data_IF_260150739573
#
_entry.id   IF_260150739573
#
_cell.length_a   1.000
_cell.length_b   1.000
_cell.length_c   1.000
_cell.angle_alpha   90.00
_cell.angle_beta   90.00
_cell.angle_gamma   90.00
#
_symmetry.space_group_name_H-M   'P 1'
#
loop_
_entity.id
_entity.type
_entity.pdbx_description
1 polymer ?
#
# COMPACT_ATOMS: atom_id res chain seq x y z
N UNK A 1 -7.23 3.62 -5.39
CA UNK A 1 -7.36 2.66 -3.79
C UNK A 1 -7.89 2.64 -2.92
N UNK A 2 -8.31 2.37 -2.36
CA UNK A 2 -9.59 2.17 -0.90
C UNK A 2 -9.19 2.77 0.31
N UNK A 3 -8.69 4.28 0.01
CA UNK A 3 -8.05 4.66 1.16
C UNK A 3 -8.71 5.55 2.07
N UNK A 4 -9.61 5.79 2.47
CA UNK A 4 -10.74 6.35 3.18
C UNK A 4 -11.47 4.87 4.12
N UNK A 5 -11.47 3.55 3.13
CA UNK A 5 -11.67 2.51 4.03
C UNK A 5 -10.86 1.65 4.43
N UNK A 6 -9.59 1.85 4.36
CA UNK A 6 -8.36 1.31 4.61
C UNK A 6 -8.02 1.72 6.34
N UNK A 7 -8.19 3.31 6.08
CA UNK A 7 -7.97 4.26 7.39
C UNK A 7 -9.02 3.52 8.67
N UNK A 8 -10.30 3.44 8.26
CA UNK A 8 -11.42 2.89 8.80
C UNK A 8 -10.81 1.51 9.33
N UNK A 9 -10.36 1.10 8.98
CA UNK A 9 -9.68 -0.48 9.11
C UNK A 9 -9.06 -0.64 9.95
N UNK A 10 -8.21 0.17 9.45
CA UNK A 10 -6.98 0.30 10.40
C UNK A 10 -6.80 0.92 12.09
N UNK A 11 -8.19 2.12 12.02
CA UNK A 11 -8.32 2.46 13.06
C UNK A 11 -9.20 1.46 14.16
N UNK A 12 -9.92 0.87 13.48
CA UNK A 12 -10.71 -0.36 13.56
C UNK A 12 -9.56 -1.40 14.46
N UNK A 13 -8.93 -2.29 14.15
CA UNK A 13 -7.55 -2.76 13.94
C UNK A 13 -6.97 -2.38 15.80
N UNK A 14 -7.16 -1.25 15.22
CA UNK A 14 -5.98 -0.27 16.82
C UNK A 14 -6.88 -0.76 17.87
N UNK A 15 -8.30 -0.14 17.43
CA UNK A 15 -9.30 -0.54 19.00
C UNK A 15 -9.80 -1.81 19.00
N UNK A 16 -9.40 -2.70 18.36
CA UNK A 16 -9.89 -4.59 18.68
C UNK A 16 -8.58 -4.76 19.24
N UNK A 17 -7.69 -4.58 18.91
CA UNK A 17 -6.01 -4.77 19.65
C UNK A 17 -6.01 -4.58 21.16
N UNK A 18 -6.77 -3.33 21.36
CA UNK A 18 -7.02 -2.92 23.23
C UNK A 18 -7.82 -3.68 23.55
N UNK A 19 -8.72 -4.38 22.83
CA UNK A 19 -9.89 -4.66 23.71
C UNK A 19 -9.66 -5.77 23.81
N UNK A 20 -8.98 -6.97 23.02
CA UNK A 20 -8.41 -8.28 23.40
C UNK A 20 -9.37 -9.30 22.18
N UNK A 21 -10.21 -8.33 21.18
CA UNK A 21 -11.47 -9.11 20.73
C UNK A 21 -10.68 -9.79 19.64
N UNK A 22 -9.98 -11.05 19.68
CA UNK A 22 -9.30 -11.70 18.53
C UNK A 22 -10.11 -12.44 17.53
N UNK A 23 -11.72 -12.28 17.54
CA UNK A 23 -12.33 -12.82 16.16
C UNK A 23 -12.86 -11.43 15.47
N UNK A 24 -13.14 -10.27 16.29
CA UNK A 24 -13.36 -8.85 15.63
C UNK A 24 -12.11 -8.49 15.11
N UNK A 25 -11.08 -8.97 15.62
CA UNK A 25 -9.51 -8.08 14.60
C UNK A 25 -9.26 -9.30 13.36
N UNK A 26 -9.78 -10.89 13.87
CA UNK A 26 -9.83 -11.74 12.47
C UNK A 26 -10.45 -10.85 11.22
N UNK A 27 -11.35 -10.94 11.47
CA UNK A 27 -12.87 -10.03 10.63
C UNK A 27 -11.98 -8.86 10.00
N UNK A 28 -11.31 -8.19 11.05
CA UNK A 28 -11.05 -6.63 10.35
C UNK A 28 -9.82 -6.46 9.20
N UNK A 29 -8.50 -7.47 9.68
CA UNK A 29 -7.91 -8.22 9.27
C UNK A 29 -8.02 -8.41 7.81
N UNK A 30 -8.50 -9.15 7.59
CA UNK A 30 -9.12 -10.21 6.35
C UNK A 30 -9.51 -9.38 5.85
N UNK A 31 -10.71 -8.18 6.52
CA UNK A 31 -10.87 -7.11 5.62
C UNK A 31 -10.21 -6.01 4.92
N UNK A 32 -9.40 -5.22 5.62
CA UNK A 32 -8.31 -4.41 5.09
C UNK A 32 -7.00 -5.44 3.81
N UNK A 33 -6.79 -6.59 4.16
CA UNK A 33 -6.42 -8.11 3.04
C UNK A 33 -7.02 -7.55 1.65
N UNK A 34 -8.73 -7.73 2.21
CA UNK A 34 -9.37 -7.81 0.98
C UNK A 34 -9.75 -6.28 0.07
N UNK A 35 -9.19 -5.00 0.95
CA UNK A 35 -9.67 -3.99 0.30
C UNK A 35 -7.91 -3.52 -0.64
N UNK A 36 -6.95 -3.66 0.25
CA UNK A 36 -5.29 -3.91 -0.62
C UNK A 36 -5.80 -4.54 -1.98
N UNK A 37 -6.03 -5.60 -2.26
CA UNK A 37 -6.00 -6.56 -3.08
C UNK A 37 -7.15 -5.55 -4.10
N UNK A 38 -8.41 -5.33 -3.59
CA UNK A 38 -9.39 -4.52 -4.72
C UNK A 38 -8.35 -3.64 -5.06
N UNK A 39 -8.08 -2.40 -4.43
CA UNK A 39 -6.82 -2.09 -4.75
C UNK A 39 -6.14 -2.35 -5.79
N UNK A 40 -5.22 -2.96 -5.67
CA UNK A 40 -4.24 -3.54 -6.93
C UNK A 40 -5.12 -4.11 -7.99
N UNK A 41 -5.97 -4.73 -8.21
CA UNK A 41 -7.09 -4.83 -9.10
C UNK A 41 -7.62 -4.03 -9.93
N UNK A 42 -7.88 -3.02 -9.49
CA UNK A 42 -8.74 -1.26 -9.56
C UNK A 42 -7.45 -1.00 -10.16
N UNK A 43 -6.04 -1.03 -9.80
CA UNK A 43 -5.09 -0.38 -10.71
C UNK A 43 -4.50 -0.79 -12.07
N UNK A 44 -4.91 -2.22 -11.94
CA UNK A 44 -4.63 -2.89 -13.01
C UNK A 44 -5.81 -2.95 -14.45
N UNK A 45 -6.95 -2.61 -13.80
CA UNK A 45 -7.99 -2.34 -14.49
C UNK A 45 -8.14 -1.32 -15.49
N UNK A 46 -7.74 -0.22 -14.13
CA UNK A 46 -7.08 1.58 -14.43
C UNK A 46 -6.52 1.33 -15.73
N UNK A 47 -5.50 0.95 -15.68
CA UNK A 47 -4.07 0.63 -16.33
C UNK A 47 -4.45 0.15 -17.58
N UNK A 48 -5.61 -0.45 -18.19
CA UNK A 48 -5.92 -1.55 -18.87
C UNK A 48 -6.18 -0.94 -20.11
N UNK A 49 -4.81 -0.08 -20.75
CA UNK A 49 -5.10 0.77 -22.47
C UNK A 49 -3.37 0.84 -22.76
N UNK A 50 -3.38 1.65 -24.15
CA UNK A 50 -2.28 1.33 -24.43
C UNK A 50 -1.18 1.97 -24.32
N UNK A 51 0.25 1.98 -24.16
CA UNK A 51 1.34 3.07 -23.97
C UNK A 51 0.57 4.17 -24.59
N UNK A 52 0.77 4.43 -26.16
CA UNK A 52 -0.08 5.15 -26.97
C UNK A 52 -0.98 5.89 -26.28
N UNK A 53 -2.12 5.69 -25.95
CA UNK A 53 -3.41 6.68 -25.16
C UNK A 53 -2.81 7.24 -23.95
N UNK A 54 -1.90 6.26 -23.02
CA UNK A 54 -0.99 6.81 -22.25
C UNK A 54 -0.63 8.35 -22.29
N UNK A 55 0.10 7.91 -23.00
CA UNK A 55 1.37 9.34 -23.89
C UNK A 55 0.07 10.69 -24.74
N UNK A 56 -0.64 9.97 -25.27
CA UNK A 56 -1.24 10.96 -26.68
C UNK A 56 -2.77 11.75 -25.46
N UNK A 57 -3.51 10.77 -24.67
CA UNK A 57 -4.44 11.07 -23.97
C UNK A 57 -4.98 11.56 -22.75
N UNK A 58 -4.06 10.24 -21.96
CA UNK A 58 -4.41 10.66 -20.27
C UNK A 58 -3.30 11.46 -19.72
N UNK A 59 -1.90 11.27 -20.16
CA UNK A 59 -1.18 11.71 -19.60
C UNK A 59 -0.99 13.80 -19.97
N UNK A 60 -1.44 13.60 -20.60
CA UNK A 60 -2.16 15.46 -21.37
C UNK A 60 -2.62 15.94 -20.59
N UNK A 61 -4.21 14.90 -20.22
CA UNK A 61 -5.27 15.26 -19.37
C UNK A 61 -5.16 15.48 -18.16
N UNK A 62 -3.89 14.86 -17.51
CA UNK A 62 -2.96 14.94 -16.03
C UNK A 62 -2.06 16.04 -16.31
N UNK A 63 -2.33 17.03 -17.08
CA UNK A 63 -1.07 18.16 -16.83
C UNK A 63 -1.67 19.35 -17.46
N UNK A 64 -1.05 20.57 -17.53
CA UNK A 64 -1.06 21.46 -17.58
C UNK A 64 -1.70 21.80 -19.37
N UNK A 65 -2.53 22.29 -19.76
CA UNK A 65 -3.76 23.24 -18.72
C UNK A 65 -5.05 22.41 -18.20
N UNK A 66 -5.19 21.53 -18.31
CA UNK A 66 -6.25 21.00 -17.36
C UNK A 66 -5.76 20.54 -15.95
N UNK A 67 -4.88 20.55 -15.61
CA UNK A 67 -4.46 20.01 -14.78
C UNK A 67 -3.57 21.83 -13.92
N UNK A 68 -3.64 22.10 -13.16
CA UNK A 68 -2.78 23.58 -12.69
C UNK A 68 -1.30 23.21 -11.77
N UNK A 69 -0.62 22.95 -11.99
CA UNK A 69 0.59 22.47 -11.65
C UNK A 69 1.17 21.47 -11.67
N UNK A 70 2.04 21.13 -10.93
CA UNK A 70 3.17 19.75 -10.70
C UNK A 70 2.40 18.65 -10.03
N UNK A 71 1.13 19.08 -9.45
CA UNK A 71 0.69 18.71 -7.99
C UNK A 71 -0.23 17.38 -8.38
N UNK A 72 -0.43 17.08 -9.62
CA UNK A 72 -1.57 15.62 -10.13
C UNK A 72 -0.86 14.34 -9.46
N UNK A 73 -1.16 14.36 -7.88
CA UNK A 73 -0.95 12.96 -7.51
C UNK A 73 -1.71 12.62 -6.44
N UNK A 74 -1.84 11.28 -6.17
CA UNK A 74 -3.05 10.83 -5.11
C UNK A 74 -2.51 10.88 -3.71
N UNK A 75 -0.95 10.94 -3.92
CA UNK A 75 0.07 10.90 -3.02
C UNK A 75 0.03 12.23 -2.10
N UNK A 76 -0.43 13.48 -3.10
CA UNK A 76 -1.01 14.62 -1.67
C UNK A 76 -2.50 14.53 -1.51
N UNK A 77 -3.28 13.46 -1.48
CA UNK A 77 -4.01 13.44 -0.48
C UNK A 77 -4.11 13.50 0.66
N UNK A 78 -5.00 13.93 1.46
CA UNK A 78 -4.79 14.37 2.89
C UNK A 78 -5.10 13.16 3.40
N UNK A 79 -5.92 11.84 2.79
CA UNK A 79 -6.37 10.45 3.22
C UNK A 79 -5.13 9.89 3.00
N UNK A 80 -4.42 10.15 1.67
CA UNK A 80 -3.11 9.38 1.53
C UNK A 80 -2.05 9.29 3.01
N UNK A 81 -1.88 10.52 3.49
CA UNK A 81 -0.93 10.87 4.04
C UNK A 81 -1.93 10.40 5.71
N UNK A 82 -2.79 10.68 5.81
CA UNK A 82 -3.54 9.84 7.27
C UNK A 82 -3.11 8.45 7.34
N UNK A 83 -3.71 7.58 6.14
CA UNK A 83 -3.69 6.42 6.32
C UNK A 83 -1.86 6.08 6.17
N UNK A 84 -1.04 6.54 5.59
CA UNK A 84 0.37 6.06 5.95
C UNK A 84 0.90 6.48 7.52
N UNK A 85 -0.03 8.00 7.91
CA UNK A 85 0.52 7.82 9.89
C UNK A 85 -0.40 7.06 9.96
N UNK A 86 -1.57 6.45 9.83
CA UNK A 86 -1.53 5.35 10.57
C UNK A 86 -1.59 4.02 10.59
N UNK A 87 -0.82 3.71 9.70
CA UNK A 87 -0.12 2.70 9.52
C UNK A 87 1.47 2.56 9.98
N UNK A 88 1.85 3.74 10.15
CA UNK A 88 3.30 4.09 11.26
C UNK A 88 2.87 3.08 12.70
N UNK A 89 1.89 4.08 12.96
CA UNK A 89 1.28 3.90 14.35
C UNK A 89 0.77 2.63 14.95
N UNK A 90 0.08 1.66 13.81
CA UNK A 90 -0.39 0.61 13.91
C UNK A 90 0.83 -0.53 13.94
N UNK A 91 2.18 -0.33 13.00
CA UNK A 91 3.83 -1.10 13.08
C UNK A 91 3.72 -2.00 14.22
N UNK A 92 4.06 -1.61 15.79
CA UNK A 92 4.59 -2.04 16.47
C UNK A 92 3.26 -2.89 17.15
N UNK A 93 2.22 -2.45 16.76
CA UNK A 93 1.08 -3.92 17.14
C UNK A 93 0.96 -5.12 16.04
N UNK A 94 1.31 -4.64 15.02
CA UNK A 94 1.10 -5.71 13.52
C UNK A 94 2.54 -6.63 13.87
N UNK A 95 3.21 -6.01 14.78
CA UNK A 95 4.60 -6.84 15.15
C UNK A 95 4.42 -8.16 15.55
N UNK A 96 3.65 -7.68 17.06
CA UNK A 96 3.28 -8.54 18.44
C UNK A 96 2.06 -8.83 18.38
N UNK A 97 1.45 -9.55 17.35
CA UNK A 97 -0.05 -9.81 16.90
C UNK A 97 0.58 -11.00 17.49
N UNK A 98 -0.65 -11.69 18.27
CA UNK A 98 -0.77 -13.19 19.08
C UNK A 98 -0.58 -14.22 17.75
N UNK A 99 -0.34 -15.70 17.87
CA UNK A 99 0.17 -16.69 17.07
C UNK A 99 -1.35 -17.33 16.55
N UNK A 100 -2.24 -17.29 17.06
CA UNK A 100 -3.47 -17.08 16.58
C UNK A 100 -4.21 -16.48 15.23
N UNK A 101 -3.34 -15.12 15.41
CA UNK A 101 -3.78 -14.53 14.13
C UNK A 101 -2.67 -14.63 13.00
N UNK A 102 -1.55 -15.54 13.05
CA UNK A 102 -0.53 -15.50 12.27
C UNK A 102 -1.14 -15.17 10.63
N UNK A 103 -2.20 -16.26 10.62
CA UNK A 103 -2.57 -16.47 9.00
C UNK A 103 -3.17 -15.36 8.69
N UNK A 104 -3.88 -14.79 9.19
CA UNK A 104 -4.70 -13.02 8.90
C UNK A 104 -3.98 -11.94 8.31
N UNK A 105 -2.57 -12.45 9.55
CA UNK A 105 -1.32 -11.60 9.37
C UNK A 105 -0.57 -11.63 7.89
N UNK A 106 -0.25 -13.19 7.42
CA UNK A 106 0.34 -13.56 5.98
C UNK A 106 -0.68 -12.50 5.62
N UNK A 107 -2.10 -13.21 5.49
CA UNK A 107 -2.78 -12.88 4.32
C UNK A 107 -3.27 -11.25 3.75
N UNK A 108 -2.73 -10.62 5.28
CA UNK A 108 -2.25 -8.94 5.22
C UNK A 108 -1.09 -8.31 4.63
N UNK A 109 -0.01 -9.39 4.46
CA UNK A 109 1.20 -9.29 4.13
C UNK A 109 1.19 -9.42 2.27
N UNK A 110 0.89 -10.34 2.03
CA UNK A 110 0.23 -11.59 1.02
C UNK A 110 -0.19 -9.87 0.01
N UNK A 111 -1.42 -9.70 0.91
CA UNK A 111 -2.70 -8.48 -0.20
C UNK A 111 -1.70 -7.25 -0.56
N UNK A 112 -0.70 -6.67 0.64
CA UNK A 112 -0.04 -5.61 0.26
C UNK A 112 1.13 -5.60 -0.73
N UNK A 113 1.62 -7.42 -0.67
CA UNK A 113 3.10 -7.42 -2.13
C UNK A 113 2.00 -7.34 -3.28
N UNK A 114 1.06 -7.70 -2.95
CA UNK A 114 -0.20 -7.83 -4.16
C UNK A 114 -0.86 -6.04 -4.94
N UNK A 115 -0.72 -5.92 -4.26
CA UNK A 115 -0.93 -4.57 -4.44
C UNK A 115 0.35 -3.65 -4.59
N UNK A 116 1.68 -3.64 -4.12
CA UNK A 116 2.67 -2.77 -4.43
C UNK A 116 3.12 -3.39 -6.03
N UNK A 117 2.81 -4.65 -6.30
CA UNK A 117 3.52 -5.45 -7.09
C UNK A 117 2.45 -5.22 -8.29
N UNK A 118 0.71 -4.86 -8.21
CA UNK A 118 0.42 -4.72 -9.57
C UNK A 118 0.57 -2.90 -9.44
N UNK A 119 0.93 -1.79 -8.64
CA UNK A 119 1.03 -0.18 -8.69
C UNK A 119 2.42 -0.51 -9.87
N UNK A 120 3.76 -1.09 -9.56
CA UNK A 120 4.73 -1.54 -9.79
C UNK A 120 4.70 -1.87 -11.60
N UNK A 121 3.99 -2.86 -11.91
CA UNK A 121 3.98 -3.43 -13.51
C UNK A 121 2.47 -2.20 -13.60
N UNK A 122 1.81 -1.86 -13.58
CA UNK A 122 0.68 -0.17 -14.52
C UNK A 122 1.98 0.58 -14.54
N UNK A 123 2.88 0.97 -13.64
CA UNK A 123 3.59 1.77 -13.64
C UNK A 123 4.70 1.48 -14.91
N UNK A 124 5.42 0.33 -15.09
CA UNK A 124 6.04 0.17 -15.75
C UNK A 124 5.81 -0.05 -17.10
N UNK A 125 4.24 -0.41 -17.27
CA UNK A 125 3.67 -0.64 -18.61
C UNK A 125 3.90 0.96 -19.44
N UNK A 126 3.79 2.07 -18.15
CA UNK A 126 3.83 3.49 -19.01
C UNK A 126 4.89 3.98 -19.01
N UNK A 127 5.61 3.45 -19.19
CA UNK A 127 7.58 3.75 -18.96
C UNK A 127 7.81 4.10 -17.73
N UNK A 128 7.73 3.95 -17.16
CA UNK A 128 8.12 4.27 -15.37
C UNK A 128 9.94 3.23 -14.63
N UNK A 129 9.44 2.48 -15.84
CA UNK A 129 11.24 1.48 -15.45
C UNK A 129 12.08 2.57 -16.29
N UNK A 130 11.89 3.87 -17.65
CA UNK A 130 12.89 4.01 -18.49
C UNK A 130 12.86 5.76 -17.80
N UNK A 131 11.70 6.35 -16.87
CA UNK A 131 11.59 7.51 -16.76
C UNK A 131 10.88 7.63 -14.92
N UNK A 132 11.05 9.05 -14.84
CA UNK A 132 10.11 9.65 -13.40
C UNK A 132 8.77 9.58 -13.57
N UNK A 133 8.05 9.74 -12.42
CA UNK A 133 6.77 9.77 -12.38
C UNK A 133 6.49 11.32 -12.91
N UNK A 134 4.83 11.81 -12.57
CA UNK A 134 4.41 12.92 -13.01
C UNK A 134 5.12 14.48 -12.02
N UNK A 135 5.42 13.75 -11.21
CA UNK A 135 5.55 14.07 -9.27
C UNK A 135 7.06 14.35 -9.26
N UNK A 136 8.31 13.32 -9.85
CA UNK A 136 9.39 13.22 -9.94
C UNK A 136 10.04 12.62 -10.57
N UNK A 137 10.12 13.87 -12.05
CA UNK A 137 10.71 13.62 -13.00
C UNK A 137 12.16 12.75 -13.09
N UNK A 138 13.16 13.01 -12.17
CA UNK A 138 14.63 12.72 -11.97
C UNK A 138 14.96 11.01 -11.81
N UNK A 139 13.76 10.63 -10.86
CA UNK A 139 14.59 8.96 -10.74
C UNK A 139 13.49 8.31 -11.61
N UNK A 140 13.82 7.32 -11.56
CA UNK A 140 13.14 5.73 -12.63
C UNK A 140 12.53 5.81 -11.21
N UNK A 141 10.55 5.57 -12.14
CA UNK A 141 9.64 5.86 -10.92
C UNK A 141 9.58 4.15 -10.01
N UNK A 142 9.40 3.22 -11.03
CA UNK A 142 9.91 1.80 -10.32
C UNK A 142 10.73 1.54 -9.45
N UNK A 143 11.65 2.31 -9.35
CA UNK A 143 12.86 2.03 -8.11
C UNK A 143 12.77 2.49 -7.05
N UNK A 144 11.57 3.75 -7.07
CA UNK A 144 11.27 4.36 -6.19
C UNK A 144 9.80 3.61 -5.45
N UNK A 145 9.40 2.70 -6.08
CA UNK A 145 8.19 1.80 -5.50
C UNK A 145 8.36 0.54 -4.94
N UNK A 146 10.05 0.49 -5.47
CA UNK A 146 10.81 -0.66 -4.76
C UNK A 146 11.32 -0.45 -3.65
N UNK A 147 11.47 0.82 -2.89
CA UNK A 147 11.73 1.30 -1.78
C UNK A 147 10.64 1.39 -1.03
N UNK A 148 9.42 1.92 -1.69
CA UNK A 148 7.95 1.73 -0.91
C UNK A 148 7.74 0.47 -0.48
N UNK A 149 7.25 -0.26 -1.42
CA UNK A 149 7.68 -1.74 -1.18
C UNK A 149 8.16 -2.34 0.19
N UNK A 150 9.57 -1.96 -0.21
CA UNK A 150 10.25 -2.64 1.24
C UNK A 150 10.07 -2.25 2.70
N UNK A 151 9.95 -0.43 2.55
CA UNK A 151 9.65 0.05 3.74
C UNK A 151 8.75 -0.21 4.52
N UNK A 152 7.15 -0.34 3.94
CA UNK A 152 6.05 -0.52 4.10
C UNK A 152 6.21 -2.34 4.83
N UNK A 153 6.33 -3.16 3.74
CA UNK A 153 6.66 -4.63 4.15
C UNK A 153 7.62 -4.49 5.47
N UNK A 154 8.40 -3.69 5.72
CA UNK A 154 9.01 -3.95 6.83
C UNK A 154 8.39 -2.99 8.30
N UNK A 155 6.93 -2.73 8.17
CA UNK A 155 6.32 -2.14 8.94
C UNK A 155 5.19 -3.26 9.06
N UNK A 156 4.91 -3.89 8.41
CA UNK A 156 3.82 -5.18 8.26
C UNK A 156 4.43 -6.52 8.86
N UNK A 157 5.27 -6.36 8.27
CA UNK A 157 5.84 -7.77 9.12
C UNK A 157 6.09 -8.37 10.33
N UNK A 158 6.10 -9.54 11.08
CA UNK A 158 6.14 -9.81 12.29
C UNK A 158 7.45 -8.86 12.57
N UNK A 159 8.08 -8.93 14.10
CA UNK A 159 9.24 -8.89 14.15
C UNK A 159 9.67 -10.05 14.08
N UNK A 160 11.47 -10.33 13.77
CA UNK A 160 12.23 -11.30 13.68
C UNK A 160 11.87 -11.86 15.09
N UNK A 161 11.66 -13.33 14.88
CA UNK A 161 11.48 -14.19 16.13
C UNK A 161 12.59 -14.07 16.87
N UNK A 162 13.13 -13.11 18.34
CA UNK A 162 14.26 -13.23 18.92
C UNK A 162 13.90 -14.71 19.57
N UNK A 163 14.71 -15.33 18.77
CA UNK A 163 15.56 -16.80 19.55
C UNK A 163 15.49 -16.43 21.11
N UNK A 164 15.19 -17.35 21.76
CA UNK A 164 15.84 -17.13 23.18
C UNK A 164 17.22 -17.56 23.37
N UNK A 165 18.15 -17.29 23.53
CA UNK A 165 18.89 -17.79 23.94
C UNK A 165 18.46 -19.05 24.84
N UNK A 166 19.40 -20.42 24.24
CA UNK A 166 19.34 -21.71 24.79
C UNK A 166 20.41 -21.49 25.82
N UNK A 167 20.34 -21.07 27.05
CA UNK A 167 21.29 -21.19 28.21
C UNK A 167 21.32 -22.51 28.43
N UNK A 168 22.67 -23.22 27.77
CA UNK A 168 23.26 -24.64 28.06
C UNK A 168 24.28 -24.19 29.00
#
# INVERSE_FOLDING_TARGET
>A
MNTQALLVCFRRIEILLNKGDHEALRQELQTAAKLLRASGSSMIMAGNFSRDDYETMVRPSMSAPNIPGDDFSGLMSWDHAALIQSWRGLSPSLKSLSPELRSEHEGLLDAYHYLAKSHREVCARFGGDEGGSLRTKKSVAVNILDQFEKRRSNHLSPAPNGGCPMNH
#
